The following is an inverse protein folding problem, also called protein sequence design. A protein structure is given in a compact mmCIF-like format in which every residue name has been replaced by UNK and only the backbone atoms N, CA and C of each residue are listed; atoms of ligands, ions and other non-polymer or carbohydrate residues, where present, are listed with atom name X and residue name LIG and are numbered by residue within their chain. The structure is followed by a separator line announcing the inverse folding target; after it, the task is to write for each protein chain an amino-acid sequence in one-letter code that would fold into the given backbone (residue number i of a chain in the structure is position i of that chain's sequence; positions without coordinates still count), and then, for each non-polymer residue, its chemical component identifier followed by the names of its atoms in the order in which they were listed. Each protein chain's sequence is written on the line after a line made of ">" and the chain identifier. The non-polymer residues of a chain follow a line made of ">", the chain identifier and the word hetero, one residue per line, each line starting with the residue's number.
data_IF_411515005470
#
_entry.id   IF_411515005470
#
_cell.length_a   1.000
_cell.length_b   1.000
_cell.length_c   1.000
_cell.angle_alpha   90.00
_cell.angle_beta   90.00
_cell.angle_gamma   90.00
#
_symmetry.space_group_name_H-M   'P 1'
#
loop_
_entity.id
_entity.type
_entity.pdbx_description
1 polymer ?
#
# COMPACT_ATOMS: atom_id res chain seq x y z
N UNK A 1 -13.66 -21.46 -5.30
CA UNK A 1 -14.16 -20.28 -5.99
C UNK A 1 -12.98 -19.64 -6.62
N UNK A 2 -13.10 -19.50 -8.43
CA UNK A 2 -11.73 -18.79 -8.68
C UNK A 2 -11.29 -17.77 -7.99
N UNK A 3 -10.22 -17.01 -8.18
CA UNK A 3 -10.26 -16.04 -7.82
C UNK A 3 -10.98 -14.75 -9.20
N UNK A 4 -11.58 -14.08 -8.28
CA UNK A 4 -12.58 -13.24 -9.89
C UNK A 4 -11.53 -11.94 -10.03
N UNK A 5 -11.18 -11.91 -11.36
CA UNK A 5 -10.50 -10.49 -12.32
C UNK A 5 -10.33 -9.31 -11.29
N UNK A 6 -11.03 -8.93 -11.18
CA UNK A 6 -11.35 -8.03 -10.50
C UNK A 6 -10.57 -7.48 -9.08
N UNK A 7 -10.53 -8.96 -8.36
CA UNK A 7 -10.46 -9.38 -6.82
C UNK A 7 -9.19 -8.31 -6.34
N UNK A 8 -8.40 -8.96 -6.49
CA UNK A 8 -6.95 -8.24 -7.03
C UNK A 8 -6.95 -7.06 -6.48
N UNK A 9 -7.80 -5.64 -7.70
CA UNK A 9 -8.19 -4.54 -8.03
C UNK A 9 -8.59 -3.87 -7.07
N UNK A 10 -9.72 -4.25 -6.78
CA UNK A 10 -10.59 -3.98 -6.15
C UNK A 10 -9.57 -3.80 -4.55
N UNK A 11 -9.22 -5.20 -3.70
CA UNK A 11 -8.48 -5.09 -2.84
C UNK A 11 -7.16 -3.37 -2.66
N UNK A 12 -6.61 -3.61 -3.92
CA UNK A 12 -5.55 -2.35 -4.14
C UNK A 12 -6.53 -1.01 -3.89
N UNK A 13 -7.47 -0.52 -4.67
CA UNK A 13 -8.59 0.10 -4.44
C UNK A 13 -8.50 0.50 -2.79
N UNK A 14 -9.52 -0.49 -2.08
CA UNK A 14 -9.76 -0.60 -1.12
C UNK A 14 -8.93 -0.36 -0.21
N UNK A 15 -7.55 -1.03 0.07
CA UNK A 15 -6.22 -0.39 0.88
C UNK A 15 -6.44 1.30 0.44
N UNK A 16 -6.32 1.89 -0.56
CA UNK A 16 -5.88 3.08 -0.80
C UNK A 16 -7.00 3.97 -0.42
N UNK A 17 -8.20 3.57 -0.33
CA UNK A 17 -9.12 4.35 0.16
C UNK A 17 -8.91 4.62 1.68
N UNK A 18 -8.62 3.42 2.31
CA UNK A 18 -8.31 3.72 3.84
C UNK A 18 -7.46 3.97 3.87
N UNK A 19 -6.08 3.80 3.82
CA UNK A 19 -4.82 4.80 3.66
C UNK A 19 -5.10 6.17 3.75
N UNK A 20 -6.19 6.43 2.52
CA UNK A 20 -6.25 7.92 2.46
C UNK A 20 -7.37 8.50 3.22
N UNK A 21 -8.29 7.42 4.04
CA UNK A 21 -9.51 7.98 4.85
C UNK A 21 -8.36 8.04 6.54
N UNK A 22 -7.49 7.66 7.26
CA UNK A 22 -6.53 7.68 8.26
C UNK A 22 -5.60 8.92 8.07
N UNK A 23 -4.90 9.19 6.80
CA UNK A 23 -4.46 10.33 6.48
C UNK A 23 -4.76 11.92 6.75
N UNK A 24 -6.92 12.00 6.21
CA UNK A 24 -7.18 12.38 6.83
C UNK A 24 -7.37 13.09 7.85
N UNK A 25 -8.10 12.05 9.15
CA UNK A 25 -8.20 12.05 9.78
C UNK A 25 -7.15 12.33 11.13
N UNK A 26 -5.91 11.67 10.51
CA UNK A 26 -4.96 12.08 10.91
C UNK A 26 -4.34 13.87 11.20
N UNK A 27 -4.70 14.59 10.08
CA UNK A 27 -4.23 15.70 9.51
C UNK A 27 -5.55 16.45 10.35
N UNK A 28 -6.17 15.66 11.11
CA UNK A 28 -7.24 16.89 11.58
C UNK A 28 -7.29 16.43 13.06
N UNK A 29 -6.26 15.63 13.47
CA UNK A 29 -6.02 15.50 14.97
C UNK A 29 -5.02 15.69 15.10
N UNK A 30 -3.66 16.19 14.46
CA UNK A 30 -2.31 16.40 14.79
C UNK A 30 -1.78 17.66 13.35
N UNK A 31 -1.38 18.24 14.53
CA UNK A 31 -1.11 19.81 13.73
C UNK A 31 -0.13 19.56 13.18
N UNK A 32 -0.08 20.33 11.78
CA UNK A 32 0.95 20.86 10.86
C UNK A 32 0.89 19.22 10.17
N UNK A 33 0.44 18.26 9.99
CA UNK A 33 0.40 16.62 9.71
C UNK A 33 -0.48 17.01 8.44
N UNK A 34 0.46 17.02 7.01
CA UNK A 34 -0.39 16.55 5.39
C UNK A 34 -1.21 15.46 5.77
N UNK A 35 -2.13 16.07 5.33
CA UNK A 35 -3.46 14.84 4.61
C UNK A 35 -2.86 14.06 3.60
N UNK A 36 -4.29 12.81 3.31
CA UNK A 36 -4.05 12.11 2.37
C UNK A 36 -3.47 13.09 1.07
N UNK A 37 -2.30 13.05 0.19
CA UNK A 37 -1.89 13.46 -0.90
C UNK A 37 -3.46 13.83 -2.39
N UNK A 38 -3.28 14.86 -2.88
CA UNK A 38 -4.22 14.31 -4.04
C UNK A 38 -3.62 13.25 -5.07
N UNK A 39 -2.64 13.27 -5.32
CA UNK A 39 -2.05 11.47 -6.34
C UNK A 39 -1.83 10.44 -5.15
N UNK A 40 -3.76 10.22 -4.99
CA UNK A 40 -3.40 9.45 -5.08
C UNK A 40 -3.78 7.96 -5.81
N UNK A 41 -3.01 6.87 -6.00
CA UNK A 41 -3.58 6.10 -7.23
C UNK A 41 -2.96 4.60 -6.77
N UNK A 42 -3.95 3.62 -7.61
CA UNK A 42 -3.69 1.98 -8.02
C UNK A 42 -2.58 2.18 -8.48
N UNK A 43 -1.56 1.98 -8.61
CA UNK A 43 -0.41 1.94 -9.60
C UNK A 43 0.16 1.17 -10.48
N UNK A 44 0.32 0.67 -11.45
CA UNK A 44 1.00 -0.91 -12.14
C UNK A 44 1.98 -1.38 -11.58
N UNK A 45 2.99 -0.67 -11.18
CA UNK A 45 4.51 -1.04 -9.98
C UNK A 45 4.94 0.22 -9.14
N UNK A 46 6.19 0.52 -8.96
CA UNK A 46 6.82 0.73 -7.91
C UNK A 46 6.52 2.89 -8.82
N UNK A 47 6.36 3.91 -8.30
CA UNK A 47 6.01 4.76 -8.42
C UNK A 47 7.64 5.43 -8.93
N UNK A 48 7.27 6.66 -9.88
CA UNK A 48 7.84 7.89 -9.99
C UNK A 48 8.45 8.45 -8.87
N UNK A 49 9.80 8.49 -8.59
CA UNK A 49 10.00 9.43 -7.25
C UNK A 49 10.07 11.05 -7.59
N UNK A 50 8.61 11.69 -8.39
CA UNK A 50 8.46 12.73 -8.71
C UNK A 50 6.79 13.18 -8.22
N UNK A 51 6.83 14.59 -8.37
CA UNK A 51 5.56 15.31 -8.26
C UNK A 51 5.01 15.39 -6.50
N UNK A 52 6.26 15.11 -5.44
CA UNK A 52 6.18 15.12 -3.93
C UNK A 52 5.58 16.57 -3.67
N UNK A 53 6.36 17.87 -4.51
CA UNK A 53 6.77 18.97 -4.10
C UNK A 53 5.35 19.86 -4.55
N UNK A 54 4.58 19.37 -5.07
CA UNK A 54 3.25 20.01 -5.63
C UNK A 54 2.22 19.93 -4.51
N UNK A 55 1.34 20.76 -4.17
CA UNK A 55 0.04 20.83 -3.23
C UNK A 55 -0.48 20.88 -4.69
N UNK A 56 -1.86 20.42 -4.74
CA UNK A 56 -2.79 19.79 -5.22
C UNK A 56 -4.26 20.83 -4.48
N UNK A 57 -5.00 20.70 -5.96
CA UNK A 57 -6.32 21.64 -6.10
C UNK A 57 -6.52 23.26 -6.45
N UNK A 58 -7.67 23.89 -6.64
CA UNK A 58 -7.60 25.12 -7.27
C UNK A 58 -6.59 26.29 -6.54
N UNK A 59 -6.66 26.04 -5.66
CA UNK A 59 -5.69 26.93 -4.72
C UNK A 59 -4.14 26.71 -4.06
N UNK A 60 -3.65 25.21 -4.68
CA UNK A 60 -2.56 24.98 -3.98
C UNK A 60 -2.83 24.32 -2.42
N UNK A 61 -4.28 24.50 -2.25
CA UNK A 61 -4.49 24.21 -0.38
C UNK A 61 -4.14 22.56 -0.02
N UNK A 62 -4.36 21.50 -1.07
CA UNK A 62 -4.04 20.40 -0.92
C UNK A 62 -2.96 19.79 -0.43
N UNK A 63 -3.07 18.60 0.34
CA UNK A 63 -1.80 17.88 0.68
C UNK A 63 -0.81 17.48 -0.33
N UNK A 64 0.56 18.23 -0.43
CA UNK A 64 1.93 17.61 -1.79
C UNK A 64 1.73 16.07 -1.40
N UNK A 65 1.91 15.52 -2.45
CA UNK A 65 2.78 14.21 -1.85
C UNK A 65 2.02 13.20 -3.32
N UNK A 66 2.70 11.99 -2.83
CA UNK A 66 2.20 10.94 -3.75
C UNK A 66 1.78 10.03 -2.47
N UNK A 67 0.68 9.42 -2.52
CA UNK A 67 0.36 8.17 -1.85
C UNK A 67 -0.03 7.02 -3.05
N UNK A 68 0.64 5.63 -2.78
CA UNK A 68 0.38 4.68 -4.37
C UNK A 68 0.32 3.31 -3.94
N UNK A 69 -0.63 2.66 -3.88
CA UNK A 69 -0.67 1.08 -4.18
C UNK A 69 -0.17 0.22 -5.48
N UNK A 70 0.66 -0.61 -5.33
CA UNK A 70 0.48 -2.01 -6.32
C UNK A 70 0.80 -2.87 -5.96
N UNK A 71 0.49 -3.64 -7.02
CA UNK A 71 0.69 -5.29 -6.45
C UNK A 71 2.30 -5.74 -6.75
N UNK A 72 2.89 -6.35 -6.02
CA UNK A 72 4.16 -6.84 -6.19
C UNK A 72 4.55 -8.34 -6.36
N UNK A 73 3.44 -9.00 -5.82
CA UNK A 73 3.12 -10.50 -6.55
C UNK A 73 1.81 -10.84 -6.42
N UNK A 74 1.53 -11.74 -6.62
CA UNK A 74 0.44 -12.67 -6.56
C UNK A 74 1.30 -14.14 -6.68
N UNK A 75 0.72 -15.23 -5.77
CA UNK A 75 1.53 -16.68 -5.45
C UNK A 75 0.38 -17.46 -4.82
N UNK A 76 0.33 -18.64 -4.57
CA UNK A 76 -0.04 -19.34 -4.32
C UNK A 76 -0.06 -19.93 -3.28
N UNK A 77 -0.38 -20.34 -1.99
CA UNK A 77 -0.23 -20.92 -0.58
C UNK A 77 -1.34 -21.56 0.05
N UNK A 78 -0.60 -22.45 0.45
CA UNK A 78 -1.44 -23.54 1.43
C UNK A 78 -0.66 -23.00 2.87
N UNK A 79 -0.05 -22.64 3.59
CA UNK A 79 -0.05 -21.93 4.47
C UNK A 79 0.80 -20.36 4.90
N UNK A 80 -0.14 -19.94 4.59
CA UNK A 80 -0.60 -18.31 4.77
C UNK A 80 0.73 -17.85 5.88
N UNK A 81 1.92 -17.12 5.81
CA UNK A 81 1.75 -15.83 4.02
C UNK A 81 3.28 -16.83 3.10
N UNK A 82 3.52 -17.90 3.38
CA UNK A 82 4.58 -18.68 2.71
C UNK A 82 3.97 -19.35 1.22
N UNK A 83 4.80 -18.65 0.71
CA UNK A 83 5.01 -19.36 -1.47
C UNK A 83 4.81 -20.49 -1.17
N UNK A 84 3.73 -21.40 -2.08
CA UNK A 84 3.75 -22.86 -2.05
C UNK A 84 4.65 -22.52 -3.67
N UNK A 85 5.94 -23.68 -3.19
CA UNK A 85 6.67 -24.50 -4.57
C UNK A 85 6.57 -25.72 -5.24
N UNK A 86 5.34 -26.03 -4.86
CA UNK A 86 4.31 -27.28 -5.04
C UNK A 86 4.32 -27.20 -6.50
N UNK A 87 4.33 -28.24 -7.68
CA UNK A 87 4.60 -27.89 -8.91
C UNK A 87 2.97 -28.96 -9.30
N UNK A 88 2.24 -27.79 -10.02
CA UNK A 88 0.54 -28.21 -10.11
C UNK A 88 0.73 -29.19 -11.41
N UNK A 89 -0.24 -30.20 -10.96
CA UNK A 89 -0.70 -30.98 -12.13
C UNK A 89 -0.25 -31.95 -11.93
N UNK A 90 0.51 -32.22 -11.26
CA UNK A 90 0.99 -34.00 -10.88
C UNK A 90 0.01 -34.65 -10.46
N UNK A 91 0.43 -36.20 -10.51
CA UNK A 91 -0.69 -37.25 -9.30
C UNK A 91 -0.98 -36.30 -7.97
N UNK A 92 -2.07 -36.35 -7.77
CA UNK A 92 -2.52 -36.10 -5.95
C UNK A 92 -2.12 -34.80 -5.85
N UNK A 93 -1.92 -33.42 -6.90
CA UNK A 93 -1.95 -31.95 -6.25
C UNK A 93 -3.11 -31.87 -6.15
N UNK A 94 -3.32 -31.22 -4.65
CA UNK A 94 -4.41 -30.28 -4.72
C UNK A 94 -4.21 -28.80 -4.63
N UNK A 95 -5.25 -28.36 -5.30
CA UNK A 95 -4.86 -27.06 -6.02
C UNK A 95 -4.73 -26.34 -4.54
N UNK A 96 -4.20 -25.25 -5.01
CA UNK A 96 -3.65 -24.33 -3.43
C UNK A 96 -4.60 -23.73 -2.71
N UNK A 97 -4.61 -23.84 -1.10
CA UNK A 97 -6.19 -23.23 -0.12
C UNK A 97 -6.22 -22.14 -0.56
N UNK A 98 -5.65 -21.29 -0.66
CA UNK A 98 -5.41 -19.65 -1.34
C UNK A 98 -4.37 -19.25 -2.14
N UNK A 99 -4.91 -17.61 -2.52
CA UNK A 99 -3.92 -16.94 -3.28
C UNK A 99 -3.55 -15.90 -2.26
N UNK A 100 -2.01 -15.18 -2.36
CA UNK A 100 -1.47 -14.90 -1.46
C UNK A 100 -1.44 -13.66 -2.55
N UNK A 101 -1.62 -12.29 -2.36
CA UNK A 101 -1.50 -11.33 -3.02
C UNK A 101 -0.70 -10.17 -1.96
N UNK A 102 0.94 -9.81 -2.51
CA UNK A 102 1.54 -8.49 -2.06
C UNK A 102 1.33 -7.55 -2.52
N UNK A 103 0.67 -6.47 -1.97
CA UNK A 103 0.72 -5.39 -2.35
C UNK A 103 1.46 -4.31 -1.18
N UNK A 104 1.98 -3.42 -1.97
CA UNK A 104 3.37 -2.10 -1.43
C UNK A 104 2.26 -0.86 -1.38
N UNK A 105 2.03 -0.43 -0.30
CA UNK A 105 1.82 0.88 -0.22
C UNK A 105 2.92 1.70 -0.42
N UNK A 106 3.15 2.64 -0.69
CA UNK A 106 4.29 3.67 -0.91
C UNK A 106 3.66 5.05 -0.70
N UNK A 107 3.80 6.01 0.06
CA UNK A 107 3.79 7.33 0.97
C UNK A 107 4.57 8.23 0.58
N UNK A 108 4.72 9.81 -0.25
CA UNK A 108 5.95 10.27 -0.68
C UNK A 108 5.72 11.47 -0.08
N UNK A 109 6.17 12.30 0.45
CA UNK A 109 6.29 13.75 0.82
C UNK A 109 7.34 14.36 0.27
N UNK A 110 7.52 15.61 0.42
CA UNK A 110 8.69 16.54 0.77
C UNK A 110 9.97 16.35 1.15
N UNK A 111 10.87 16.03 0.99
CA UNK A 111 12.17 16.21 1.78
C UNK A 111 12.59 17.50 1.67
N UNK A 112 13.19 18.01 2.57
CA UNK A 112 14.03 18.90 2.70
C UNK A 112 15.29 19.38 2.23
N UNK A 113 15.65 20.04 1.26
CA UNK A 113 16.85 19.86 0.28
C UNK A 113 17.61 21.25 0.07
N UNK A 114 18.77 21.54 -0.39
CA UNK A 114 19.88 22.32 -0.60
C UNK A 114 18.97 23.40 -0.89
N UNK A 115 19.21 24.78 -0.20
CA UNK A 115 18.74 25.66 -0.98
C UNK A 115 19.27 27.03 -1.97
N UNK A 116 18.34 27.58 -2.30
CA UNK A 116 19.20 27.88 -4.02
C UNK A 116 20.20 28.63 -3.87
N UNK A 117 20.49 28.93 -2.39
CA UNK A 117 22.32 29.54 -1.69
C UNK A 117 23.04 28.69 -2.11
N UNK A 118 22.91 27.24 -2.00
CA UNK A 118 23.56 26.30 -2.04
C UNK A 118 23.99 25.86 -0.36
N UNK A 119 22.74 26.47 0.29
CA UNK A 119 23.06 25.76 1.99
C UNK A 119 22.37 24.73 2.09
N UNK A 120 23.06 23.35 2.70
CA UNK A 120 22.16 22.31 3.05
C UNK A 120 20.54 22.61 4.02
N UNK A 121 19.76 22.20 4.45
CA UNK A 121 18.68 22.26 5.11
C UNK A 121 18.96 22.16 6.87
N UNK A 122 18.84 22.88 7.51
CA UNK A 122 18.73 22.64 8.90
C UNK A 122 17.89 21.72 9.61
N UNK A 123 18.82 21.71 10.66
CA UNK A 123 18.28 20.37 12.00
C UNK A 123 16.97 20.60 11.93
N UNK A 124 16.12 22.03 11.86
CA UNK A 124 14.55 22.16 12.49
C UNK A 124 14.30 21.75 11.32
N UNK A 125 14.44 21.98 10.44
CA UNK A 125 13.74 21.18 8.98
C UNK A 125 13.72 19.90 9.00
N UNK A 126 14.79 19.38 9.32
CA UNK A 126 14.73 17.74 8.54
C UNK A 126 14.38 17.11 9.97
N UNK A 127 13.98 17.80 11.50
CA UNK A 127 13.45 17.40 12.58
C UNK A 127 11.62 17.30 12.32
N UNK A 128 10.90 18.48 11.76
CA UNK A 128 9.98 18.65 10.84
C UNK A 128 9.55 17.71 10.21
N UNK A 129 10.66 17.12 9.05
CA UNK A 129 10.10 16.46 8.10
C UNK A 129 10.13 14.96 8.55
N UNK A 130 11.09 14.83 9.57
CA UNK A 130 11.34 13.24 10.35
C UNK A 130 10.03 13.17 10.77
N UNK A 131 9.13 14.17 12.11
CA UNK A 131 8.09 14.15 12.78
C UNK A 131 6.94 13.55 10.97
N UNK A 132 6.69 14.25 10.49
CA UNK A 132 5.80 14.06 9.20
C UNK A 132 6.00 13.00 8.76
N UNK A 133 7.29 12.01 8.19
CA UNK A 133 7.61 10.68 8.31
C UNK A 133 7.21 9.45 9.42
N UNK A 134 7.07 9.98 10.31
CA UNK A 134 7.19 9.02 11.53
C UNK A 134 6.08 9.22 11.81
N UNK A 135 4.83 10.10 11.91
CA UNK A 135 3.45 9.99 12.24
C UNK A 135 2.44 9.24 10.85
N UNK A 136 3.17 10.02 9.49
CA UNK A 136 2.37 9.07 8.30
C UNK A 136 2.81 7.44 8.34
N UNK A 137 4.17 6.68 8.84
CA UNK A 137 4.14 5.91 9.15
C UNK A 137 3.55 5.42 9.81
N UNK A 138 3.14 5.99 11.12
CA UNK A 138 1.86 5.26 12.09
C UNK A 138 0.58 4.95 11.82
N UNK A 139 0.55 6.09 11.00
CA UNK A 139 -0.87 5.91 10.43
C UNK A 139 -1.23 5.25 9.38
N UNK A 140 0.14 5.04 8.48
CA UNK A 140 -0.10 3.91 7.37
C UNK A 140 -0.47 2.36 7.73
N UNK A 141 0.06 2.39 8.98
CA UNK A 141 0.27 1.05 9.94
C UNK A 141 -0.82 0.92 10.68
N UNK A 142 -1.18 1.51 11.50
CA UNK A 142 -3.02 1.43 12.18
C UNK A 142 -4.00 2.04 11.01
N UNK A 143 -3.91 2.16 9.77
CA UNK A 143 -5.06 1.73 8.89
C UNK A 143 -4.95 0.48 8.25
N UNK A 144 -3.91 -0.37 8.24
CA UNK A 144 -3.65 -1.34 7.40
C UNK A 144 -4.36 -2.36 7.94
N UNK A 145 -3.68 -1.92 9.82
CA UNK A 145 -4.62 -3.09 11.14
C UNK A 145 -5.75 -2.71 10.85
N UNK A 146 -6.77 -2.03 10.93
CA UNK A 146 -7.91 -1.25 11.32
C UNK A 146 -8.99 -1.95 10.00
N UNK A 147 -8.34 -1.59 8.50
CA UNK A 147 -9.39 -1.29 7.20
C UNK A 147 -8.78 -2.95 7.26
N UNK A 148 -8.48 -3.82 6.87
CA UNK A 148 -8.25 -5.11 6.37
C UNK A 148 -9.27 -6.01 6.83
N UNK A 149 -9.43 -6.16 8.41
CA UNK A 149 -10.47 -7.12 8.87
C UNK A 149 -11.95 -6.47 8.41
N UNK A 150 -12.13 -5.48 7.90
CA UNK A 150 -12.97 -5.20 7.67
C UNK A 150 -13.79 -5.11 6.10
N UNK A 151 -12.63 -5.71 5.41
CA UNK A 151 -12.75 -5.80 4.45
C UNK A 151 -13.51 -6.96 3.74
N UNK A 152 -13.66 -7.25 2.37
CA UNK A 152 -14.66 -8.06 1.41
C UNK A 152 -15.65 -9.02 2.14
N UNK A 153 -16.07 -9.73 1.40
CA UNK A 153 -17.62 -10.42 2.40
C UNK A 153 -17.63 -11.69 3.04
N UNK A 154 -16.22 -12.02 3.89
CA UNK A 154 -16.10 -12.87 5.57
C UNK A 154 -16.70 -11.91 6.46
N UNK A 155 -17.45 -12.41 7.05
CA UNK A 155 -17.24 -12.13 8.78
C UNK A 155 -16.09 -11.68 9.48
N UNK A 156 -15.09 -12.28 8.81
CA UNK A 156 -14.23 -11.79 9.53
C UNK A 156 -12.80 -10.93 8.80
N UNK A 157 -13.12 -10.72 7.69
CA UNK A 157 -12.14 -10.22 6.34
C UNK A 157 -11.44 -11.30 6.19
N UNK A 158 -10.20 -10.71 5.33
CA UNK A 158 -9.10 -12.07 5.09
C UNK A 158 -8.43 -11.88 5.94
N UNK A 159 -7.25 -13.03 5.84
CA UNK A 159 -6.26 -13.46 6.35
C UNK A 159 -5.30 -12.49 5.93
N UNK A 160 -4.64 -11.81 6.54
CA UNK A 160 -3.59 -10.93 6.13
C UNK A 160 -2.18 -10.97 7.18
N UNK A 161 -1.00 -10.14 6.28
CA UNK A 161 0.52 -10.65 7.31
C UNK A 161 0.98 -8.83 6.78
N UNK A 162 1.13 -7.99 8.00
CA UNK A 162 1.93 -6.67 7.48
C UNK A 162 3.40 -7.20 7.33
N UNK A 163 4.10 -6.83 6.69
CA UNK A 163 5.25 -7.11 6.39
C UNK A 163 6.55 -5.95 7.29
N UNK A 164 7.47 -5.60 7.42
CA UNK A 164 8.20 -4.64 7.85
C UNK A 164 8.30 -3.05 7.07
N UNK A 165 7.99 -2.20 8.08
CA UNK A 165 7.72 -0.83 7.07
C UNK A 165 9.27 -0.38 6.91
N UNK A 166 9.48 0.39 6.21
CA UNK A 166 10.59 0.88 5.60
C UNK A 166 10.50 2.03 4.99
N UNK A 167 11.45 3.20 5.71
CA UNK A 167 11.91 4.26 5.72
C UNK A 167 12.22 4.26 4.25
N UNK A 168 11.94 5.22 3.23
CA UNK A 168 12.49 4.97 1.88
C UNK A 168 13.79 6.56 2.33
N UNK A 169 14.56 6.27 1.36
CA UNK A 169 15.55 7.56 1.46
C UNK A 169 15.42 8.24 1.05
N UNK A 170 16.34 9.58 0.57
CA UNK A 170 15.80 10.71 -0.10
C UNK A 170 16.18 10.75 -1.61
N UNK A 171 15.04 10.76 -2.50
CA UNK A 171 15.54 10.98 -3.90
C UNK A 171 14.61 11.81 -4.82
N UNK A 172 15.70 12.79 -5.93
CA UNK A 172 14.91 13.80 -6.41
C UNK A 172 13.99 14.34 -5.66
N UNK A 173 14.36 15.02 -4.43
CA UNK A 173 13.55 16.01 -3.17
C UNK A 173 12.27 14.99 -2.91
N UNK A 174 12.25 13.49 -2.84
CA UNK A 174 11.21 13.36 -2.37
C UNK A 174 11.68 11.89 -1.63
N UNK A 175 10.35 12.04 0.08
CA UNK A 175 11.08 10.76 1.02
C UNK A 175 9.75 10.23 1.74
N UNK A 176 9.70 9.06 2.56
CA UNK A 176 8.71 8.67 3.01
C UNK A 176 8.69 7.19 3.14
N UNK A 177 7.56 6.64 3.17
CA UNK A 177 7.67 4.64 3.79
C UNK A 177 6.66 3.74 2.66
N UNK A 178 7.45 2.54 3.09
CA UNK A 178 7.25 1.93 2.15
C UNK A 178 6.77 1.01 3.07
N UNK A 179 4.87 0.59 2.68
CA UNK A 179 4.43 -0.73 3.90
C UNK A 179 4.06 -1.76 2.82
N UNK A 180 4.75 -2.80 2.89
CA UNK A 180 4.51 -3.78 2.31
C UNK A 180 3.19 -4.59 2.96
N UNK A 181 2.40 -5.13 2.37
CA UNK A 181 0.78 -6.33 2.75
C UNK A 181 0.42 -7.28 1.79
N UNK A 182 0.70 -8.11 2.73
CA UNK A 182 0.48 -9.49 2.11
C UNK A 182 -1.54 -10.36 2.83
N UNK A 183 -2.19 -10.24 1.48
CA UNK A 183 -3.91 -10.68 1.67
C UNK A 183 -4.39 -11.83 1.27
N UNK A 184 -4.86 -12.74 2.13
CA UNK A 184 -4.94 -13.63 1.44
C UNK A 184 -6.43 -14.13 1.03
N UNK A 185 -6.51 -14.50 -0.46
CA UNK A 185 -7.84 -14.25 -1.01
C UNK A 185 -8.25 -15.35 -1.50
N UNK A 186 -9.48 -15.88 -2.00
CA UNK A 186 -9.61 -17.00 -2.13
C UNK A 186 -8.86 -17.72 -2.85
N UNK A 187 -8.76 -18.74 -2.88
CA UNK A 187 -7.92 -20.18 -3.71
C UNK A 187 -8.74 -20.68 -4.81
N UNK A 188 -7.93 -20.60 -5.93
CA UNK A 188 -9.01 -21.01 -7.31
C UNK A 188 -9.51 -22.26 -7.45
N UNK A 189 -11.07 -22.23 -7.37
CA UNK A 189 -11.59 -23.44 -8.06
C UNK A 189 -11.76 -23.13 -9.36
N UNK A 190 -10.94 -23.83 -9.70
CA UNK A 190 -11.21 -23.97 -11.54
C UNK A 190 -12.86 -24.86 -11.81
N UNK A 191 -13.57 -24.71 -12.96
CA UNK A 191 -14.75 -25.16 -12.97
C UNK A 191 -14.27 -26.69 -13.10
N UNK A 192 -15.34 -27.38 -12.71
CA UNK A 192 -14.98 -28.85 -12.98
C UNK A 192 -15.59 -29.14 -14.23
N UNK A 193 -14.84 -29.90 -14.89
CA UNK A 193 -14.96 -30.19 -16.06
C UNK A 193 -16.08 -31.37 -16.68
N UNK A 194 -17.49 -30.48 -15.86
CA UNK A 194 -19.01 -31.20 -15.63
C UNK A 194 -19.88 -30.14 -17.44
N UNK A 195 -18.77 -30.34 -18.16
CA UNK A 195 -19.74 -30.31 -19.59
C UNK A 195 -19.24 -30.64 -20.77
N UNK A 196 -18.45 -32.05 -21.23
CA UNK A 196 -18.93 -32.08 -22.50
C UNK A 196 -19.48 -32.84 -23.12
N UNK A 197 -19.71 -31.92 -24.42
CA UNK A 197 -21.09 -32.76 -24.80
C UNK A 197 -20.95 -33.85 -25.34
#
# INVERSE_FOLDING_TARGET
>A
MALNLLDVHTLAETVLGCVCAALEDTAAAVEDQPGCPCRACVTPGPPAWDGCNEPCGVDGEGAGGQLTVHVARIFATSSFPVDDRVVQGGRNCAPPAATGVELVVTLLRCAPVVDDRGCPPSCEELAAAARTVHVDAATIYNALLCCLPTTGTRRRGPMFFLGAQRVLEQEGGCMGVEQRVTVALPGCGCPSEETSP
#
